data_IF_478788017946
#
_entry.id   IF_478788017946
#
_cell.length_a   1.000
_cell.length_b   1.000
_cell.length_c   1.000
_cell.angle_alpha   90.00
_cell.angle_beta   90.00
_cell.angle_gamma   90.00
#
_symmetry.space_group_name_H-M   'P 1'
#
loop_
_entity.id
_entity.type
_entity.pdbx_description
1 polymer ?
#
# COMPACT_ATOMS: atom_id res chain seq x y z
N UNK A 1 -29.26 59.31 37.31
CA UNK A 1 -28.52 58.47 35.69
C UNK A 1 -27.52 58.12 36.80
N UNK A 2 -27.55 56.55 36.69
CA UNK A 2 -25.91 55.36 37.23
C UNK A 2 -25.42 54.93 35.57
N UNK A 3 -24.26 55.71 36.36
CA UNK A 3 -23.27 55.34 34.90
C UNK A 3 -22.79 54.12 35.16
N UNK A 4 -22.85 53.39 33.98
CA UNK A 4 -23.07 51.65 33.76
C UNK A 4 -21.62 51.80 33.49
N UNK A 5 -20.46 51.14 34.02
CA UNK A 5 -18.96 50.59 34.36
C UNK A 5 -18.78 49.67 33.15
N UNK A 6 -18.76 50.24 31.93
CA UNK A 6 -18.17 49.35 31.25
C UNK A 6 -17.19 47.96 31.69
N UNK A 7 -17.48 47.11 31.58
CA UNK A 7 -16.52 46.04 32.01
C UNK A 7 -15.53 45.73 31.18
N UNK A 8 -13.86 45.43 31.63
CA UNK A 8 -12.89 45.65 30.21
C UNK A 8 -13.31 43.90 29.65
N UNK A 9 -13.08 44.18 28.42
CA UNK A 9 -13.52 42.84 27.65
C UNK A 9 -11.86 42.76 27.54
N UNK A 10 -11.93 41.15 28.33
CA UNK A 10 -10.69 40.23 28.32
C UNK A 10 -10.88 39.98 26.78
N UNK A 11 -9.82 40.52 25.93
CA UNK A 11 -9.15 39.59 24.45
C UNK A 11 -9.27 38.53 24.74
N UNK A 12 -9.82 37.14 24.21
CA UNK A 12 -9.97 35.84 23.83
C UNK A 12 -8.18 35.17 23.83
N UNK A 13 -8.21 34.44 24.28
CA UNK A 13 -7.07 33.46 24.69
C UNK A 13 -6.20 33.70 23.37
N UNK A 14 -5.33 33.86 22.77
CA UNK A 14 -4.93 33.60 21.12
C UNK A 14 -4.71 32.11 20.92
N UNK A 15 -5.34 31.64 20.27
CA UNK A 15 -5.91 30.14 19.26
C UNK A 15 -3.97 30.11 19.66
N UNK A 16 -3.63 29.13 19.80
CA UNK A 16 -2.65 27.80 19.49
C UNK A 16 -2.43 27.76 18.40
N UNK A 17 -1.11 28.19 17.98
CA UNK A 17 -1.13 28.09 16.44
C UNK A 17 -1.09 26.42 16.47
N UNK A 18 -1.91 26.25 15.45
CA UNK A 18 -2.70 24.85 15.08
C UNK A 18 -1.28 24.71 14.40
N UNK A 19 -1.20 22.80 14.53
CA UNK A 19 0.34 22.26 13.73
C UNK A 19 0.03 22.77 12.35
N UNK A 20 1.63 23.30 11.91
CA UNK A 20 1.72 23.52 10.84
C UNK A 20 1.31 22.79 9.48
N UNK A 21 1.21 23.31 8.80
CA UNK A 21 0.85 23.15 7.26
C UNK A 21 1.31 21.19 7.48
N UNK A 22 0.36 20.39 7.14
CA UNK A 22 0.58 19.23 6.30
C UNK A 22 0.78 19.04 5.71
N UNK A 23 2.39 18.82 5.33
CA UNK A 23 2.62 18.30 3.71
C UNK A 23 2.04 17.41 3.09
N UNK A 24 0.30 17.41 2.16
CA UNK A 24 -0.67 16.20 2.06
C UNK A 24 0.51 16.28 0.77
N UNK A 25 0.28 14.81 0.52
CA UNK A 25 0.56 14.18 -1.05
C UNK A 25 0.13 14.87 -1.95
N UNK A 26 0.77 15.31 -3.12
CA UNK A 26 0.40 15.83 -4.32
C UNK A 26 -0.24 15.21 -5.82
N UNK A 27 -0.89 14.46 -5.38
CA UNK A 27 -0.93 13.38 -6.40
C UNK A 27 -1.43 14.02 -7.59
N UNK A 28 -0.58 13.50 -8.61
CA UNK A 28 -0.53 14.22 -10.16
C UNK A 28 -1.22 13.19 -10.87
N UNK A 29 -1.42 13.48 -11.91
CA UNK A 29 -1.97 12.93 -13.14
C UNK A 29 -1.10 11.53 -13.65
N UNK A 30 0.09 11.63 -13.17
CA UNK A 30 1.05 10.62 -13.52
C UNK A 30 0.68 9.24 -12.07
N UNK A 31 0.65 9.80 -11.09
CA UNK A 31 -0.44 8.83 -9.98
C UNK A 31 -1.48 8.20 -10.47
N UNK A 32 -2.37 9.08 -11.05
CA UNK A 32 -3.40 8.42 -11.09
C UNK A 32 -2.93 7.33 -12.80
N UNK A 33 -2.52 7.62 -13.61
CA UNK A 33 -1.66 6.51 -14.49
C UNK A 33 -0.88 5.65 -13.90
N UNK A 34 0.14 5.47 -12.85
CA UNK A 34 0.48 4.93 -12.16
C UNK A 34 -0.44 3.80 -11.21
N UNK A 35 -1.45 4.33 -10.71
CA UNK A 35 -2.58 3.70 -9.87
C UNK A 35 -3.39 2.94 -11.03
N UNK A 36 -3.26 3.38 -11.81
CA UNK A 36 -4.04 2.27 -12.80
C UNK A 36 -3.54 1.45 -13.36
N UNK A 37 -2.38 1.51 -13.56
CA UNK A 37 -1.09 0.53 -14.28
C UNK A 37 -0.95 -0.58 -13.12
N UNK A 38 -1.01 -0.12 -12.11
CA UNK A 38 -0.80 -0.77 -10.63
C UNK A 38 -2.17 -1.71 -10.56
N UNK A 39 -3.28 -1.08 -10.18
CA UNK A 39 -4.15 -2.12 -10.39
C UNK A 39 -4.96 -2.75 -11.26
N UNK A 40 -4.71 -2.73 -12.49
CA UNK A 40 -4.90 -3.17 -14.05
C UNK A 40 -3.68 -3.86 -14.59
N UNK A 41 -2.71 -2.97 -14.85
CA UNK A 41 -1.70 -3.93 -15.38
C UNK A 41 -0.79 -4.76 -14.79
N UNK A 42 -0.43 -4.74 -13.51
CA UNK A 42 0.27 -5.50 -12.81
C UNK A 42 0.16 -6.95 -11.92
N UNK A 43 -1.49 -7.01 -12.31
CA UNK A 43 -2.32 -8.33 -11.81
C UNK A 43 -2.09 -9.03 -13.25
N UNK A 44 -2.28 -8.60 -14.82
CA UNK A 44 -2.18 -9.16 -15.99
C UNK A 44 -0.70 -9.40 -16.43
N UNK A 45 0.43 -8.17 -16.15
CA UNK A 45 2.16 -9.18 -16.16
C UNK A 45 2.08 -10.61 -15.21
N UNK A 46 1.39 -10.09 -13.63
CA UNK A 46 1.68 -11.36 -12.55
C UNK A 46 1.30 -12.67 -13.24
N UNK A 47 0.05 -12.84 -14.09
CA UNK A 47 -0.82 -14.09 -14.91
C UNK A 47 0.24 -14.04 -15.91
N UNK A 48 0.32 -13.08 -17.20
CA UNK A 48 1.66 -13.75 -17.62
C UNK A 48 2.55 -14.61 -17.76
N UNK A 49 3.29 -13.72 -15.91
CA UNK A 49 4.51 -14.85 -15.84
C UNK A 49 4.27 -15.45 -14.92
N UNK A 50 3.60 -16.14 -14.21
CA UNK A 50 2.75 -17.33 -13.85
C UNK A 50 2.55 -18.23 -15.00
N UNK A 51 2.12 -17.96 -16.49
CA UNK A 51 2.33 -18.73 -17.57
C UNK A 51 3.27 -19.19 -17.81
N UNK A 52 4.47 -18.33 -17.96
CA UNK A 52 5.65 -18.40 -18.59
C UNK A 52 6.69 -19.02 -17.76
N UNK A 53 6.85 -18.65 -16.23
CA UNK A 53 7.38 -19.43 -15.39
C UNK A 53 7.04 -20.70 -14.96
N UNK A 54 5.89 -20.85 -14.49
CA UNK A 54 4.95 -21.97 -14.12
C UNK A 54 4.47 -22.01 -12.43
N UNK A 55 4.87 -20.82 -12.10
CA UNK A 55 4.75 -20.51 -10.64
C UNK A 55 4.61 -18.98 -10.31
N UNK A 56 3.67 -18.84 -9.12
CA UNK A 56 3.56 -17.65 -8.69
C UNK A 56 4.19 -16.75 -8.42
N UNK A 57 5.63 -17.40 -7.91
CA UNK A 57 6.63 -16.60 -6.93
C UNK A 57 7.15 -15.38 -7.55
N UNK A 58 7.26 -15.68 -9.53
CA UNK A 58 8.18 -14.32 -9.87
C UNK A 58 7.01 -13.43 -10.23
N UNK A 59 6.15 -13.76 -10.38
CA UNK A 59 4.78 -12.75 -10.33
C UNK A 59 4.48 -11.98 -8.92
N UNK A 60 4.94 -12.59 -8.21
CA UNK A 60 4.55 -12.03 -6.39
C UNK A 60 5.94 -11.39 -6.21
N UNK A 61 7.46 -11.64 -6.96
CA UNK A 61 8.16 -10.66 -6.24
C UNK A 61 8.68 -9.69 -7.21
N UNK A 62 8.02 -9.70 -8.62
CA UNK A 62 7.64 -8.36 -9.31
C UNK A 62 6.07 -7.17 -8.89
N UNK A 63 5.60 -8.09 -8.57
CA UNK A 63 4.30 -7.35 -7.86
C UNK A 63 4.57 -6.93 -6.36
N UNK A 64 4.88 -7.45 -5.70
CA UNK A 64 5.42 -6.63 -3.95
C UNK A 64 6.65 -5.57 -4.48
N UNK A 65 7.53 -6.24 -5.35
CA UNK A 65 9.12 -5.00 -5.39
C UNK A 65 8.97 -3.31 -6.23
N UNK A 66 7.39 -3.68 -6.89
CA UNK A 66 7.23 -2.75 -7.82
C UNK A 66 6.08 -1.51 -6.71
N UNK A 67 5.33 -2.10 -6.47
CA UNK A 67 4.89 -1.45 -5.51
C UNK A 67 4.70 -1.40 -3.85
N UNK A 68 5.34 -2.13 -3.28
CA UNK A 68 5.65 -2.38 -1.92
C UNK A 68 7.02 -1.23 -1.84
N UNK A 69 8.41 -1.73 -2.94
CA UNK A 69 9.75 -1.33 -2.57
C UNK A 69 9.62 0.30 -3.27
N UNK A 70 9.40 -0.10 -4.59
CA UNK A 70 10.06 0.45 -5.77
C UNK A 70 9.14 2.28 -5.91
N UNK A 71 8.06 1.97 -5.88
CA UNK A 71 6.83 2.99 -6.01
C UNK A 71 6.96 3.66 -4.95
N UNK A 72 7.13 3.21 -3.80
CA UNK A 72 7.05 4.19 -2.51
C UNK A 72 8.29 4.78 -2.14
N UNK A 73 9.75 3.76 -2.71
CA UNK A 73 10.50 4.90 -2.68
C UNK A 73 10.97 5.96 -3.73
N UNK A 74 10.38 5.84 -4.82
CA UNK A 74 10.42 6.75 -5.78
C UNK A 74 9.49 8.07 -5.35
N UNK A 75 8.18 8.06 -5.04
CA UNK A 75 6.93 9.28 -4.59
C UNK A 75 7.73 9.75 -3.32
N UNK A 76 8.27 8.80 -1.98
CA UNK A 76 8.65 9.61 -0.87
C UNK A 76 10.18 10.35 -1.23
N UNK A 77 11.05 10.39 -2.27
CA UNK A 77 11.62 11.29 -3.07
C UNK A 77 11.43 12.49 -3.63
N UNK A 78 10.30 12.67 -4.10
CA UNK A 78 9.38 13.56 -5.30
C UNK A 78 8.09 14.11 -4.82
N UNK A 79 7.67 13.70 -3.82
CA UNK A 79 6.07 14.67 -4.28
C UNK A 79 5.82 14.40 -2.21
N UNK A 80 6.36 13.89 -1.67
CA UNK A 80 6.56 14.54 0.47
C UNK A 80 5.25 12.86 0.34
N UNK A 81 5.29 12.03 -0.56
CA UNK A 81 4.73 11.01 -0.11
C UNK A 81 5.04 10.39 1.12
N UNK A 82 4.27 9.96 2.27
CA UNK A 82 4.99 9.49 3.47
C UNK A 82 4.19 8.70 4.45
N UNK A 83 4.27 7.49 4.50
CA UNK A 83 3.46 6.27 4.81
C UNK A 83 3.83 6.00 6.11
N UNK A 84 2.54 5.80 6.69
CA UNK A 84 2.08 6.35 8.05
C UNK A 84 2.48 5.17 8.80
N UNK A 85 3.05 3.65 7.74
CA UNK A 85 3.50 2.45 9.07
C UNK A 85 4.73 1.92 8.60
N UNK A 86 5.71 2.03 9.18
CA UNK A 86 7.17 1.83 9.18
C UNK A 86 7.01 0.16 8.22
N UNK A 87 8.43 0.28 7.79
CA UNK A 87 8.32 -0.87 6.13
C UNK A 87 8.52 -2.47 7.07
N UNK A 88 7.53 -3.22 6.40
CA UNK A 88 7.83 -4.46 7.12
C UNK A 88 8.29 -5.24 6.52
N UNK A 89 9.89 -5.06 6.44
CA UNK A 89 10.69 -6.08 5.64
C UNK A 89 10.54 -7.32 5.92
N UNK A 90 10.18 -7.97 7.23
CA UNK A 90 10.08 -8.99 7.88
C UNK A 90 8.98 -9.85 6.98
N UNK A 91 7.84 -9.42 6.86
CA UNK A 91 6.46 -9.74 6.06
C UNK A 91 6.42 -9.95 4.39
N UNK A 92 7.80 -8.70 3.97
CA UNK A 92 7.41 -8.70 2.57
C UNK A 92 9.10 -9.71 2.43
N UNK A 93 9.94 -10.11 3.36
CA UNK A 93 10.78 -11.34 3.06
C UNK A 93 10.26 -12.63 2.92
N UNK A 94 9.23 -12.89 3.91
CA UNK A 94 8.20 -14.29 4.28
C UNK A 94 7.23 -14.04 3.09
N UNK A 95 6.78 -12.93 2.36
CA UNK A 95 5.91 -13.26 1.41
C UNK A 95 6.47 -13.67 -0.05
N UNK A 96 7.91 -13.63 -0.12
CA UNK A 96 8.33 -14.16 -1.08
C UNK A 96 9.16 -15.46 -1.03
N UNK A 97 9.85 -15.45 0.20
CA UNK A 97 10.08 -16.96 0.24
C UNK A 97 9.35 -17.80 0.81
N UNK A 98 8.03 -17.77 1.69
CA UNK A 98 7.01 -18.93 1.61
C UNK A 98 6.95 -19.74 0.27
N UNK A 99 5.80 -18.37 -0.93
CA UNK A 99 5.66 -19.10 -1.78
C UNK A 99 6.80 -19.69 -3.18
N UNK A 100 7.93 -19.33 -2.83
CA UNK A 100 9.09 -19.61 -3.79
C UNK A 100 9.72 -21.08 -2.62
N UNK A 101 9.44 -21.49 -1.68
CA UNK A 101 10.00 -22.43 -1.03
C UNK A 101 8.75 -23.38 -0.91
N UNK A 102 7.68 -23.25 -1.42
CA UNK A 102 6.49 -23.86 -1.27
C UNK A 102 6.77 -24.63 -3.12
N UNK A 103 6.88 -23.60 -3.94
CA UNK A 103 7.06 -23.75 -5.23
C UNK A 103 8.49 -24.85 -5.32
N UNK A 104 9.34 -24.59 -4.96
CA UNK A 104 10.76 -25.57 -5.22
C UNK A 104 10.17 -26.99 -4.65
N UNK A 105 9.88 -27.25 -3.45
CA UNK A 105 9.27 -28.34 -2.28
C UNK A 105 8.61 -29.21 -3.49
N UNK A 106 7.42 -28.14 -4.39
CA UNK A 106 6.30 -28.72 -4.65
C UNK A 106 6.55 -28.75 -6.33
N UNK A 107 7.84 -28.66 -6.62
CA UNK A 107 8.19 -28.43 -8.06
C UNK A 107 7.67 -29.46 -9.42
N UNK A 108 7.59 -30.61 -8.79
CA UNK A 108 6.91 -32.48 -9.93
C UNK A 108 5.77 -32.13 -9.43
N UNK A 109 4.75 -31.47 -8.54
CA UNK A 109 3.42 -31.67 -8.45
C UNK A 109 2.68 -30.83 -8.40
N UNK A 110 1.71 -31.17 -9.48
CA UNK A 110 1.00 -30.12 -9.78
C UNK A 110 -0.39 -29.76 -9.21
N UNK A 111 -1.34 -28.71 -8.57
CA UNK A 111 -2.20 -29.06 -7.77
C UNK A 111 -3.14 -29.89 -7.99
N UNK A 112 -2.98 -31.36 -6.66
CA UNK A 112 -3.42 -32.06 -6.37
C UNK A 112 -4.96 -31.78 -5.87
N UNK A 113 -6.29 -32.64 -6.56
CA UNK A 113 -7.42 -32.57 -6.15
C UNK A 113 -7.41 -33.49 -4.61
N UNK A 114 -6.29 -34.06 -4.31
CA UNK A 114 -6.43 -34.61 -3.17
C UNK A 114 -4.89 -33.91 -2.05
N UNK A 115 -5.00 -32.65 -2.12
CA UNK A 115 -3.96 -31.88 -1.44
C UNK A 115 -3.85 -32.54 -0.05
N UNK A 116 -2.94 -32.36 0.59
CA UNK A 116 -2.66 -33.16 2.04
C UNK A 116 -3.44 -31.80 3.06
N UNK A 117 -4.36 -32.54 4.14
CA UNK A 117 -4.85 -31.51 4.80
C UNK A 117 -3.83 -30.24 5.51
N UNK A 118 -2.90 -30.74 5.61
CA UNK A 118 -1.66 -29.71 6.23
C UNK A 118 -1.06 -28.63 5.57
N UNK A 119 -1.13 -28.93 4.19
CA UNK A 119 -0.52 -28.02 2.99
C UNK A 119 -1.85 -27.27 2.87
N UNK A 120 -3.14 -27.54 3.28
CA UNK A 120 -4.12 -26.88 2.58
C UNK A 120 -4.19 -26.10 4.17
N UNK A 121 -4.06 -26.25 4.96
CA UNK A 121 -4.40 -25.54 6.20
C UNK A 121 -2.72 -24.54 6.51
N UNK A 122 -1.77 -24.88 5.85
CA UNK A 122 -0.83 -23.86 6.08
C UNK A 122 -0.71 -22.79 5.09
N UNK A 123 -1.55 -22.82 4.45
CA UNK A 123 -1.69 -21.84 3.20
C UNK A 123 -2.43 -21.01 3.73
N UNK A 124 -4.21 -21.48 3.96
CA UNK A 124 -4.85 -20.78 4.38
C UNK A 124 -4.05 -20.14 5.91
N UNK A 125 -3.96 -20.80 6.73
CA UNK A 125 -3.53 -19.86 8.31
C UNK A 125 -2.56 -19.23 7.66
N UNK A 126 -1.32 -19.06 6.70
CA UNK A 126 0.03 -18.38 6.81
C UNK A 126 -0.10 -18.19 5.44
N UNK A 127 0.46 -18.78 4.26
CA UNK A 127 0.45 -17.37 3.07
C UNK A 127 -0.76 -16.60 3.07
N UNK A 128 -2.22 -17.14 2.98
CA UNK A 128 -3.30 -16.49 2.71
C UNK A 128 -3.31 -15.31 3.20
N UNK A 129 -3.45 -15.18 4.98
CA UNK A 129 -2.78 -13.75 5.19
C UNK A 129 -2.09 -12.64 4.82
N UNK A 130 -0.81 -13.36 4.84
CA UNK A 130 0.55 -12.44 4.78
C UNK A 130 0.51 -12.19 3.21
N UNK A 131 -0.62 -13.00 2.42
CA UNK A 131 -0.24 -12.81 1.10
C UNK A 131 -1.52 -11.50 1.11
N UNK A 132 -2.46 -11.38 1.72
CA UNK A 132 -3.84 -10.20 1.72
C UNK A 132 -2.85 -9.14 2.64
N UNK A 133 -2.20 -8.82 3.48
CA UNK A 133 -1.26 -8.10 4.07
C UNK A 133 -0.41 -6.84 3.01
N UNK A 134 0.09 -8.10 2.25
CA UNK A 134 0.94 -7.64 1.41
C UNK A 134 0.78 -7.23 0.44
N UNK A 135 -0.61 -7.47 -0.42
CA UNK A 135 -1.76 -6.83 -1.28
C UNK A 135 -2.46 -5.81 -0.41
N UNK A 136 -3.14 -5.67 0.62
CA UNK A 136 -3.01 -4.26 1.12
C UNK A 136 -2.22 -3.24 1.46
N UNK A 137 -0.92 -3.24 1.61
CA UNK A 137 0.03 -2.45 1.59
C UNK A 137 0.55 -1.97 0.04
N UNK A 138 0.09 -2.91 -1.37
CA UNK A 138 0.17 -2.43 -2.34
C UNK A 138 -0.47 -1.21 -2.81
N UNK A 139 -1.73 -1.79 -2.06
CA UNK A 139 -3.25 -1.19 -2.49
C UNK A 139 -3.25 0.57 -2.00
N UNK A 140 -2.58 1.09 -0.78
CA UNK A 140 -1.98 1.77 0.17
C UNK A 140 -1.79 3.17 -1.16
N UNK A 141 -0.59 3.28 -2.09
CA UNK A 141 -0.46 3.91 -2.64
C UNK A 141 -1.33 4.41 -4.08
N UNK A 142 -2.17 3.32 -4.49
CA UNK A 142 -3.43 3.42 -5.00
C UNK A 142 -4.15 4.09 -4.54
N UNK A 143 -4.94 3.89 -3.45
CA UNK A 143 -5.99 4.31 -2.48
C UNK A 143 -5.15 5.49 -2.34
N UNK A 144 -4.24 6.27 -1.84
CA UNK A 144 -3.94 7.48 -1.60
C UNK A 144 -4.15 8.26 -3.07
N UNK A 145 -3.10 8.06 -3.96
CA UNK A 145 -3.02 8.74 -5.39
C UNK A 145 -4.50 9.17 -5.86
N UNK A 146 -5.37 8.20 -5.42
CA UNK A 146 -7.31 9.21 -5.80
C UNK A 146 -7.74 9.28 -4.74
N UNK A 147 -7.16 9.64 -3.58
CA UNK A 147 -7.62 10.40 -2.38
C UNK A 147 -7.07 11.19 -2.45
N UNK A 148 -6.17 11.48 -2.51
CA UNK A 148 -5.49 12.89 -2.90
C UNK A 148 -5.45 13.71 -3.94
N UNK A 149 -6.11 13.15 -5.19
CA UNK A 149 -6.17 13.63 -6.05
C UNK A 149 -7.65 14.75 -6.10
N UNK A 150 -8.61 14.44 -5.16
CA UNK A 150 -9.39 14.87 -5.37
C UNK A 150 -9.65 15.46 -4.07
N UNK A 151 -8.95 15.20 -3.04
CA UNK A 151 -9.35 15.93 -1.41
C UNK A 151 -8.93 17.48 -1.19
N UNK A 152 -7.76 17.62 -2.07
CA UNK A 152 -6.70 18.68 -2.45
C UNK A 152 -7.68 20.27 -3.15
N UNK A 153 -8.64 19.95 -3.05
CA UNK A 153 -9.20 20.89 -4.40
C UNK A 153 -8.71 21.35 -5.40
N UNK A 154 -8.20 20.24 -6.25
CA UNK A 154 -6.88 20.89 -7.12
C UNK A 154 -8.17 20.18 -8.51
N UNK A 155 -8.74 20.44 -8.85
CA UNK A 155 -9.12 21.55 -9.88
C UNK A 155 -8.46 22.58 -10.28
N UNK A 156 -7.52 22.65 -10.18
CA UNK A 156 -6.85 24.09 -10.73
C UNK A 156 -6.04 23.47 -12.03
#
# INVERSE_FOLDING_TARGET
>A
MSVETQQPTTLPPTATPGPGPVDYFAAGNLDLVLAVLVALGLPLAAAWLLDVTGGAAAGLALYYSVCCVALVRWRRGTLGYHRVVKWPWLLFAASLITPALIATLNWQFLPRVNAPWLGVLLTLLIWAPLNAAMEQLAWFYVLDAWRFRWSTGALR
#
